data_IF_772318521229
#
_entry.id   IF_772318521229
#
_cell.length_a   1.000
_cell.length_b   1.000
_cell.length_c   1.000
_cell.angle_alpha   90.00
_cell.angle_beta   90.00
_cell.angle_gamma   90.00
#
_symmetry.space_group_name_H-M   'P 1'
#
loop_
_entity.id
_entity.type
_entity.pdbx_description
1 polymer ?
#
# COMPACT_ATOMS: atom_id res chain seq x y z
N UNK A 1 -6.92 7.32 -6.28
CA UNK A 1 -5.73 8.05 -6.40
C UNK A 1 -6.16 9.61 -5.67
N UNK A 2 -7.10 9.89 -6.02
CA UNK A 2 -7.39 11.75 -5.95
C UNK A 2 -7.92 11.49 -4.62
N UNK A 3 -8.17 10.52 -3.73
CA UNK A 3 -8.33 11.09 -2.12
C UNK A 3 -6.90 11.18 -1.87
N UNK A 4 -5.90 10.27 -2.26
CA UNK A 4 -4.50 10.46 -1.91
C UNK A 4 -3.76 11.99 -1.66
N UNK A 5 -3.62 11.86 -3.20
CA UNK A 5 -2.98 12.56 -3.83
C UNK A 5 -3.58 14.42 -4.15
N UNK A 6 -5.15 14.17 -3.76
CA UNK A 6 -5.43 15.76 -3.78
C UNK A 6 -5.85 16.21 -3.60
N UNK A 7 -6.82 15.28 -2.65
CA UNK A 7 -7.74 15.86 -1.07
C UNK A 7 -6.73 15.04 0.28
N UNK A 8 -5.54 15.12 0.17
CA UNK A 8 -4.66 14.69 1.38
C UNK A 8 -5.66 13.43 2.36
N UNK A 9 -6.34 12.57 1.88
CA UNK A 9 -7.04 11.82 3.08
C UNK A 9 -5.93 10.58 3.48
N UNK A 10 -5.85 10.75 4.93
CA UNK A 10 -4.59 10.19 5.75
C UNK A 10 -4.88 8.46 6.05
N UNK A 11 -6.19 7.91 5.35
CA UNK A 11 -7.20 6.83 5.81
C UNK A 11 -7.55 6.11 4.85
N UNK A 12 -6.44 6.16 3.42
CA UNK A 12 -7.30 5.39 2.18
C UNK A 12 -6.52 3.61 1.82
N UNK A 13 -7.04 2.99 1.52
CA UNK A 13 -6.26 1.47 1.07
C UNK A 13 -7.00 1.37 -0.98
N UNK A 14 -5.81 1.51 -1.43
CA UNK A 14 -5.77 1.57 -2.62
C UNK A 14 -6.28 -0.08 -3.44
N UNK A 15 -6.95 -1.19 -2.91
CA UNK A 15 -6.73 -2.35 -2.94
C UNK A 15 -6.35 -2.87 -4.11
N UNK A 16 -7.20 -2.41 -5.62
CA UNK A 16 -6.90 -2.57 -6.84
C UNK A 16 -5.97 -2.29 -7.29
N UNK A 17 -4.59 -1.61 -6.49
CA UNK A 17 -3.47 -0.74 -7.01
C UNK A 17 -2.46 -2.25 -7.24
N UNK A 18 -2.08 -2.23 -8.36
CA UNK A 18 -1.01 -3.70 -8.58
C UNK A 18 0.32 -4.05 -7.92
N UNK A 19 0.75 -2.42 -8.09
CA UNK A 19 2.01 -2.33 -7.64
C UNK A 19 1.99 -2.21 -5.55
N UNK A 20 0.94 -1.88 -4.91
CA UNK A 20 0.70 -1.67 -3.67
C UNK A 20 0.87 -3.26 -3.28
N UNK A 21 -0.14 -4.15 -4.28
CA UNK A 21 -0.67 -5.34 -4.09
C UNK A 21 1.00 -6.62 -3.98
N UNK A 22 1.73 -6.26 -5.17
CA UNK A 22 2.46 -7.00 -5.35
C UNK A 22 3.82 -6.33 -4.11
N UNK A 23 3.77 -5.41 -3.47
CA UNK A 23 4.87 -4.60 -2.64
C UNK A 23 4.18 -5.46 -1.37
N UNK A 24 3.16 -5.67 -0.65
CA UNK A 24 2.65 -6.28 0.00
C UNK A 24 2.99 -7.75 0.06
N UNK A 25 2.53 -8.24 -0.89
CA UNK A 25 2.93 -10.27 -1.07
C UNK A 25 4.60 -10.17 -0.96
N UNK A 26 5.45 -9.56 -1.76
CA UNK A 26 6.48 -9.40 -1.58
C UNK A 26 7.23 -9.23 0.44
N UNK A 27 6.39 -8.20 1.19
CA UNK A 27 6.99 -7.65 2.24
C UNK A 27 5.76 -8.97 3.29
N UNK A 28 5.01 -9.26 3.15
CA UNK A 28 4.11 -10.01 4.06
C UNK A 28 3.72 -11.37 3.97
N UNK A 29 4.08 -12.12 2.43
CA UNK A 29 4.00 -13.15 2.26
C UNK A 29 5.08 -13.89 0.66
N UNK A 30 6.16 -13.72 1.02
CA UNK A 30 7.61 -14.04 0.27
C UNK A 30 7.49 -13.94 -0.78
N UNK A 31 6.30 -12.74 -1.46
CA UNK A 31 6.19 -13.15 -2.76
C UNK A 31 4.83 -13.70 -3.73
N UNK A 32 4.54 -14.78 -2.61
CA UNK A 32 3.40 -15.34 -2.61
C UNK A 32 2.00 -14.48 -3.00
N UNK A 33 1.36 -15.02 -3.77
CA UNK A 33 -0.10 -14.14 -3.69
C UNK A 33 -0.88 -14.02 -2.75
N UNK A 34 -1.43 -12.93 -2.17
CA UNK A 34 -2.83 -12.90 -1.08
C UNK A 34 -3.88 -12.66 -2.10
N UNK A 35 -4.84 -13.03 -0.96
CA UNK A 35 -5.75 -13.07 -1.24
C UNK A 35 -6.52 -11.52 -1.04
N UNK A 36 -7.54 -10.63 -1.54
CA UNK A 36 -8.01 -9.89 -1.14
C UNK A 36 -9.13 -9.15 0.38
N UNK A 37 -8.97 -10.44 1.37
CA UNK A 37 -9.27 -10.45 2.32
C UNK A 37 -8.69 -10.17 3.26
N UNK A 38 -6.91 -10.89 2.87
CA UNK A 38 -6.07 -10.56 3.85
C UNK A 38 -5.07 -9.64 3.61
N UNK A 39 -5.39 -9.06 2.28
CA UNK A 39 -4.69 -7.52 2.03
C UNK A 39 -5.68 -6.78 3.06
N UNK A 40 -7.05 -6.73 2.91
CA UNK A 40 -7.60 -6.01 4.60
C UNK A 40 -7.35 -6.24 5.87
N UNK A 41 -6.84 -7.84 5.77
CA UNK A 41 -6.57 -7.51 7.65
C UNK A 41 -4.89 -7.06 7.95
N UNK A 42 -4.41 -7.27 7.23
CA UNK A 42 -2.92 -6.29 7.32
C UNK A 42 -2.94 -4.65 7.05
N UNK A 43 -3.51 -3.92 6.08
CA UNK A 43 -4.14 -2.73 6.04
C UNK A 43 -4.87 -2.33 7.07
N UNK A 44 -5.36 -3.18 7.88
CA UNK A 44 -6.30 -2.71 9.24
C UNK A 44 -5.21 -2.45 10.46
N UNK A 45 -4.39 -3.04 10.33
CA UNK A 45 -3.25 -2.88 11.68
C UNK A 45 -2.31 -1.34 10.84
N UNK A 46 -3.04 -0.57 9.82
CA UNK A 46 -2.35 0.51 9.88
C UNK A 46 -3.06 2.00 9.98
N UNK A 47 -4.21 1.60 10.52
CA UNK A 47 -5.71 2.77 10.75
C UNK A 47 -4.86 3.49 11.91
N UNK A 48 -5.08 5.08 12.01
CA UNK A 48 -6.24 5.75 10.97
C UNK A 48 -5.23 5.87 9.82
N UNK A 49 -4.09 5.38 9.29
CA UNK A 49 -2.97 6.34 8.76
C UNK A 49 -2.78 5.86 7.37
N UNK A 50 -3.79 4.68 6.84
CA UNK A 50 -3.43 3.61 5.58
C UNK A 50 -2.56 4.25 4.63
N UNK A 51 -2.77 5.40 4.33
CA UNK A 51 -1.85 6.58 3.54
C UNK A 51 -0.79 6.20 3.33
N UNK A 52 -0.29 6.22 4.55
CA UNK A 52 1.23 6.28 5.04
C UNK A 52 1.78 4.92 4.59
N UNK A 53 0.86 3.72 5.12
CA UNK A 53 1.38 2.39 4.92
C UNK A 53 1.06 2.12 3.49
N UNK A 54 0.04 2.89 2.63
CA UNK A 54 0.80 2.79 1.17
C UNK A 54 1.46 3.56 0.74
N UNK A 55 2.10 4.52 1.21
CA UNK A 55 3.12 5.12 0.53
C UNK A 55 5.01 4.61 0.49
N UNK A 56 4.87 3.81 2.38
CA UNK A 56 5.81 3.12 2.23
C UNK A 56 6.28 1.55 1.74
N UNK A 57 5.00 1.13 1.01
CA UNK A 57 5.00 0.09 -0.01
C UNK A 57 5.65 0.04 -1.03
N UNK A 58 5.04 1.44 -1.88
CA UNK A 58 5.04 1.86 -2.99
C UNK A 58 6.75 2.34 -3.13
N UNK A 59 7.09 3.03 -1.94
CA UNK A 59 8.81 3.23 -1.84
C UNK A 59 9.82 1.94 -1.93
N UNK A 60 9.25 0.85 -1.29
CA UNK A 60 9.81 -0.28 -1.57
C UNK A 60 9.79 -1.13 -2.26
N UNK A 61 9.62 -0.79 -3.54
CA UNK A 61 8.87 -1.42 -4.77
C UNK A 61 10.06 -0.52 -5.71
N UNK A 62 10.08 0.83 -5.83
CA UNK A 62 10.49 2.02 -6.38
C UNK A 62 12.62 1.98 -6.54
N UNK A 63 13.18 1.77 -7.38
CA UNK A 63 14.15 1.17 -7.51
C UNK A 63 15.31 2.13 -6.89
N UNK A 64 14.76 3.20 -7.38
CA UNK A 64 15.58 4.47 -7.34
C UNK A 64 14.75 5.61 -6.14
N UNK A 65 15.28 6.34 -5.48
CA UNK A 65 14.80 7.60 -4.69
C UNK A 65 14.29 8.57 -5.63
N UNK A 66 12.60 8.72 -5.51
CA UNK A 66 11.72 9.42 -6.05
C UNK A 66 11.27 11.07 -5.57
N UNK A 67 12.57 11.73 -6.50
CA UNK A 67 12.58 12.85 -5.57
C UNK A 67 11.26 13.60 -5.75
N UNK A 68 10.65 14.36 -4.87
CA UNK A 68 9.59 15.00 -4.70
C UNK A 68 9.77 16.49 -4.36
#
# INVERSE_FOLDING_TARGET
MLLIFALLRPDVFPIDDIGLIRGMEKLYNEGKALEKPQLYEIAENWKPYRTMGVWYIWRSIDPEPVEY
#
